data_IF_217228942475
#
_entry.id   IF_217228942475
#
_cell.length_a   1.000
_cell.length_b   1.000
_cell.length_c   1.000
_cell.angle_alpha   90.00
_cell.angle_beta   90.00
_cell.angle_gamma   90.00
#
_symmetry.space_group_name_H-M   'P 1'
#
loop_
_entity.id
_entity.type
_entity.pdbx_description
1 polymer ?
#
# COMPACT_ATOMS: atom_id res chain seq x y z
N UNK A 1 4.15 2.09 -26.11
CA UNK A 1 3.41 2.03 -25.20
C UNK A 1 5.02 2.09 -24.36
N UNK A 2 5.92 1.71 -25.41
CA UNK A 2 7.68 1.59 -24.24
C UNK A 2 8.18 2.81 -23.94
N UNK A 3 7.95 3.87 -25.08
CA UNK A 3 8.13 5.64 -24.66
C UNK A 3 7.80 5.74 -23.65
N UNK A 4 6.53 5.69 -23.09
CA UNK A 4 5.51 6.13 -21.69
C UNK A 4 6.50 5.14 -20.40
N UNK A 5 6.85 4.28 -20.16
CA UNK A 5 7.19 3.36 -19.40
C UNK A 5 8.90 3.96 -18.82
N UNK A 6 9.93 4.38 -19.95
CA UNK A 6 11.14 4.74 -19.69
C UNK A 6 11.04 5.76 -19.57
N UNK A 7 10.01 6.89 -20.05
CA UNK A 7 9.94 8.26 -19.12
C UNK A 7 9.33 8.40 -17.68
N UNK A 8 8.51 7.50 -17.52
CA UNK A 8 8.18 7.48 -16.26
C UNK A 8 9.31 7.23 -15.42
N UNK A 9 10.15 6.19 -15.53
CA UNK A 9 11.57 5.84 -14.91
C UNK A 9 12.44 6.75 -14.96
N UNK A 10 12.41 7.80 -15.74
CA UNK A 10 12.99 8.99 -15.68
C UNK A 10 12.91 10.29 -14.94
N UNK A 11 11.37 10.19 -14.81
CA UNK A 11 10.51 11.07 -13.66
C UNK A 11 11.08 11.03 -12.40
N UNK A 12 10.51 9.51 -11.86
CA UNK A 12 10.82 9.19 -10.68
C UNK A 12 12.36 9.46 -10.42
N UNK A 13 13.18 9.60 -11.23
CA UNK A 13 14.39 9.58 -10.67
C UNK A 13 14.69 11.30 -10.21
N UNK A 14 13.78 12.06 -10.44
CA UNK A 14 14.30 13.38 -10.34
C UNK A 14 13.40 13.74 -8.89
N UNK A 15 14.31 14.19 -7.62
CA UNK A 15 14.25 14.91 -7.01
C UNK A 15 12.85 15.79 -6.71
N UNK A 16 12.47 16.38 -7.78
CA UNK A 16 11.20 17.63 -8.01
C UNK A 16 9.90 16.65 -7.75
N UNK A 17 9.75 15.42 -8.43
CA UNK A 17 9.18 14.53 -8.39
C UNK A 17 8.28 14.69 -7.34
N UNK A 18 9.25 14.15 -6.10
CA UNK A 18 8.81 13.59 -4.71
C UNK A 18 8.16 15.05 -4.08
N UNK A 19 9.42 15.82 -4.41
CA UNK A 19 8.53 17.67 -3.80
C UNK A 19 6.73 17.82 -4.07
N UNK A 20 6.82 17.46 -6.14
CA UNK A 20 5.26 17.72 -6.28
C UNK A 20 4.19 16.79 -5.86
N UNK A 21 4.86 15.77 -5.13
CA UNK A 21 3.23 14.64 -4.61
C UNK A 21 3.22 15.59 -3.21
N UNK A 22 4.02 15.58 -2.35
CA UNK A 22 3.86 16.55 -1.30
C UNK A 22 3.58 17.76 -1.32
N UNK A 23 3.88 18.59 -2.27
CA UNK A 23 3.19 19.66 -2.64
C UNK A 23 1.35 19.35 -3.03
N UNK A 24 1.33 18.47 -3.79
CA UNK A 24 -0.62 17.39 -4.38
C UNK A 24 -0.80 17.23 -2.90
N UNK A 25 -0.58 17.04 -1.71
CA UNK A 25 -1.36 17.16 -0.07
C UNK A 25 -1.75 18.11 0.08
N UNK A 26 -1.27 19.85 -0.39
CA UNK A 26 -2.05 20.94 0.28
C UNK A 26 -2.95 21.19 -1.23
N UNK A 27 -3.03 20.78 -2.55
CA UNK A 27 -3.69 21.01 -3.74
C UNK A 27 -5.16 20.38 -3.57
N UNK A 28 -4.65 19.13 -3.26
CA UNK A 28 -5.46 18.14 -3.90
C UNK A 28 -6.50 17.70 -2.59
N UNK A 29 -7.52 18.94 -2.05
CA UNK A 29 -8.72 18.57 -1.41
C UNK A 29 -9.25 17.52 -1.24
N UNK A 30 -10.00 17.00 0.00
CA UNK A 30 -11.24 16.00 0.01
C UNK A 30 -12.51 16.65 -1.03
N UNK A 31 -12.68 15.74 -1.69
CA UNK A 31 -14.33 16.20 -2.40
C UNK A 31 -15.35 15.78 -1.60
N UNK A 32 -16.56 16.70 -1.83
CA UNK A 32 -17.95 16.21 -0.99
C UNK A 32 -18.90 16.72 -1.86
N UNK A 33 -20.02 15.94 -2.08
CA UNK A 33 -20.78 16.12 -2.82
C UNK A 33 -21.75 17.21 -2.66
N UNK A 34 -22.04 17.22 -1.11
CA UNK A 34 -22.64 17.90 -0.48
C UNK A 34 -22.16 18.65 0.67
N UNK A 35 -22.58 19.87 1.67
CA UNK A 35 -22.02 20.64 2.53
C UNK A 35 -20.60 20.12 3.00
N UNK A 36 -19.63 20.96 1.76
CA UNK A 36 -18.35 20.95 1.61
C UNK A 36 -18.01 21.97 2.59
N UNK A 37 -17.08 21.91 3.30
CA UNK A 37 -16.62 23.63 3.91
C UNK A 37 -15.20 23.26 4.26
N UNK A 38 -14.25 24.26 3.79
CA UNK A 38 -12.56 24.14 3.90
C UNK A 38 -12.51 24.48 5.50
N UNK A 39 -12.73 24.74 6.35
CA UNK A 39 -12.71 25.02 8.06
C UNK A 39 -12.98 23.13 8.23
N UNK A 40 -14.21 22.50 7.68
CA UNK A 40 -14.31 20.67 8.28
C UNK A 40 -13.60 19.97 7.69
N UNK A 41 -12.20 20.62 6.61
CA UNK A 41 -11.65 19.76 5.80
C UNK A 41 -11.17 17.95 6.49
N UNK A 42 -10.76 18.19 7.54
CA UNK A 42 -9.84 16.94 8.65
C UNK A 42 -11.00 16.06 8.70
N UNK A 43 -12.42 16.93 9.15
CA UNK A 43 -13.26 16.08 9.68
C UNK A 43 -14.19 15.24 8.54
N UNK A 44 -14.17 16.17 6.78
CA UNK A 44 -14.76 15.52 6.17
C UNK A 44 -13.89 13.96 5.57
N UNK A 45 -12.32 14.23 5.59
CA UNK A 45 -11.44 13.54 5.62
C UNK A 45 -11.83 11.90 6.65
N UNK A 46 -11.67 12.20 7.93
CA UNK A 46 -11.99 11.67 8.69
C UNK A 46 -13.43 10.75 8.67
N UNK A 47 -14.47 11.52 8.46
CA UNK A 47 -15.70 10.56 7.79
C UNK A 47 -15.94 9.85 7.30
N UNK A 48 -15.10 10.43 5.85
CA UNK A 48 -15.44 9.40 4.46
C UNK A 48 -14.64 8.22 4.75
N UNK A 49 -12.91 8.19 5.54
CA UNK A 49 -12.33 6.75 5.59
C UNK A 49 -13.21 5.95 6.47
N UNK A 50 -13.69 6.74 7.52
CA UNK A 50 -14.66 5.89 8.52
C UNK A 50 -15.77 4.71 7.72
N UNK A 51 -16.63 6.14 6.96
CA UNK A 51 -17.88 5.52 5.96
C UNK A 51 -17.43 5.04 4.56
N UNK A 52 -16.29 4.48 4.55
CA UNK A 52 -15.82 4.53 3.09
C UNK A 52 -16.32 2.83 2.72
N UNK A 53 -16.43 2.63 0.97
CA UNK A 53 -17.13 1.55 0.63
C UNK A 53 -16.26 0.01 1.01
N UNK A 54 -15.30 0.59 1.98
CA UNK A 54 -14.70 -0.72 2.33
C UNK A 54 -15.31 -1.66 3.19
N UNK A 55 -16.01 -0.79 4.03
CA UNK A 55 -17.24 -1.36 5.03
C UNK A 55 -18.29 -1.93 4.66
N UNK A 56 -18.87 -1.17 3.57
CA UNK A 56 -19.60 -2.26 2.87
C UNK A 56 -19.42 -3.24 2.24
N UNK A 57 -18.21 -4.12 2.08
CA UNK A 57 -17.67 -5.60 1.84
C UNK A 57 -17.79 -5.91 2.90
N UNK A 58 -17.75 -5.68 3.64
CA UNK A 58 -17.17 -6.57 5.22
C UNK A 58 -17.48 -7.74 5.42
N UNK A 59 -19.23 -8.52 5.36
CA UNK A 59 -19.45 -9.78 5.11
C UNK A 59 -18.46 -10.65 4.13
N UNK A 60 -17.46 -10.13 3.01
CA UNK A 60 -16.69 -10.54 2.01
C UNK A 60 -15.20 -10.53 1.99
N UNK A 61 -14.88 -9.93 3.21
CA UNK A 61 -13.42 -9.99 4.09
C UNK A 61 -12.83 -11.40 3.93
N UNK A 62 -13.25 -12.52 4.54
CA UNK A 62 -12.49 -13.36 4.15
C UNK A 62 -12.51 -14.26 2.81
N UNK A 63 -13.33 -13.52 2.00
CA UNK A 63 -13.08 -13.83 0.33
C UNK A 63 -11.63 -13.64 -0.03
N UNK A 64 -11.44 -11.83 -0.04
CA UNK A 64 -10.58 -11.34 0.35
C UNK A 64 -9.18 -11.70 0.75
N UNK A 65 -9.37 -12.44 2.06
CA UNK A 65 -8.44 -12.59 2.85
C UNK A 65 -7.77 -14.14 2.27
N UNK A 66 -8.68 -15.19 1.80
CA UNK A 66 -8.39 -16.45 1.38
C UNK A 66 -7.62 -16.46 -0.13
N UNK A 67 -8.25 -15.47 -0.68
CA UNK A 67 -7.55 -15.09 -2.79
C UNK A 67 -6.03 -14.46 -2.11
N UNK A 68 -6.15 -13.17 -1.11
CA UNK A 68 -4.82 -13.12 -0.92
C UNK A 68 -3.41 -14.32 -0.48
N UNK A 69 -4.21 -14.97 0.91
CA UNK A 69 -3.25 -16.30 0.91
C UNK A 69 -2.79 -16.95 -0.18
N UNK A 70 -3.88 -16.98 -0.85
CA UNK A 70 -3.62 -18.31 -2.01
C UNK A 70 -2.55 -17.72 -3.12
N UNK A 71 -2.91 -16.05 -3.16
CA UNK A 71 -1.71 -15.67 -4.49
C UNK A 71 -0.32 -15.70 -3.76
N UNK A 72 -0.15 -15.13 -2.30
CA UNK A 72 0.95 -15.51 -1.97
C UNK A 72 1.62 -16.82 -1.64
N UNK A 73 0.77 -18.03 -1.29
CA UNK A 73 1.23 -19.55 -1.73
C UNK A 73 1.46 -19.39 -3.23
N UNK A 74 1.04 -19.25 -3.68
CA UNK A 74 1.02 -19.58 -5.07
C UNK A 74 2.15 -18.93 -6.04
N UNK A 75 2.77 -17.44 -5.40
CA UNK A 75 3.67 -16.99 -5.69
C UNK A 75 4.99 -17.80 -4.53
N UNK A 76 5.14 -18.19 -3.44
CA UNK A 76 6.31 -19.07 -2.83
C UNK A 76 6.31 -20.45 -3.75
N UNK A 77 5.14 -21.26 -4.39
CA UNK A 77 4.99 -22.06 -4.86
C UNK A 77 5.39 -22.37 -5.91
N UNK A 78 5.22 -21.12 -7.33
CA UNK A 78 5.38 -21.72 -8.49
C UNK A 78 6.12 -20.26 -8.57
N UNK A 79 6.72 -19.69 -8.10
CA UNK A 79 8.11 -18.33 -7.70
C UNK A 79 7.79 -17.30 -9.49
N UNK A 80 8.71 -17.19 -9.99
CA UNK A 80 8.70 -16.46 -11.31
C UNK A 80 8.04 -16.78 -12.21
N UNK A 81 7.32 -17.91 -12.35
CA UNK A 81 5.98 -18.66 -13.16
C UNK A 81 4.97 -18.28 -12.55
N UNK A 82 4.92 -17.70 -11.48
CA UNK A 82 3.11 -17.10 -10.93
C UNK A 82 3.38 -15.51 -10.70
N UNK A 83 4.76 -14.80 -11.01
CA UNK A 83 4.83 -13.26 -11.14
C UNK A 83 4.10 -12.62 -11.86
N UNK A 84 3.52 -13.03 -13.41
CA UNK A 84 2.41 -11.88 -13.88
C UNK A 84 0.93 -12.03 -13.69
N UNK A 85 0.53 -13.49 -12.64
CA UNK A 85 -0.68 -13.53 -11.81
C UNK A 85 -0.35 -12.42 -10.92
N UNK A 86 0.84 -12.40 -9.96
CA UNK A 86 0.83 -11.80 -8.88
C UNK A 86 1.24 -10.39 -8.91
N UNK A 87 1.76 -9.94 -10.16
CA UNK A 87 1.44 -8.43 -10.26
C UNK A 87 0.21 -7.96 -10.52
N UNK A 88 -0.49 -8.68 -10.96
CA UNK A 88 -1.96 -8.42 -11.64
C UNK A 88 -2.92 -7.96 -10.10
N UNK A 89 -2.38 -8.94 -9.22
CA UNK A 89 -3.19 -9.13 -8.16
C UNK A 89 -2.79 -8.14 -7.49
N UNK A 90 -1.96 -7.58 -7.20
CA UNK A 90 -1.17 -6.21 -6.57
C UNK A 90 -1.86 -4.74 -7.07
N UNK A 91 -1.67 -4.90 -8.83
CA UNK A 91 -2.23 -3.68 -9.81
C UNK A 91 -3.63 -3.72 -9.42
N UNK A 92 -4.74 -4.91 -9.18
CA UNK A 92 -6.00 -4.49 -8.63
C UNK A 92 -6.22 -4.26 -7.35
N UNK A 93 -5.10 -4.05 -6.59
CA UNK A 93 -5.64 -4.57 -4.88
C UNK A 93 -5.30 -2.61 -4.80
N UNK A 94 -4.04 -2.35 -5.49
CA UNK A 94 -4.63 -0.84 -5.79
C UNK A 94 -4.77 -0.22 -6.13
N UNK A 95 -6.02 -0.54 -7.03
CA UNK A 95 -7.10 -0.14 -8.11
C UNK A 95 -8.21 -0.02 -6.51
N UNK A 96 -8.38 -1.12 -6.33
CA UNK A 96 -9.52 -0.93 -4.81
C UNK A 96 -9.30 -0.27 -3.85
N UNK A 97 -8.00 -0.48 -3.36
CA UNK A 97 -7.91 0.25 -2.60
C UNK A 97 -8.23 2.09 -2.76
N UNK A 98 -7.37 2.49 -4.05
CA UNK A 98 -8.07 3.66 -4.26
C UNK A 98 -9.18 4.00 -4.30
N UNK A 99 -10.27 3.15 -4.72
CA UNK A 99 -11.86 3.46 -4.21
C UNK A 99 -12.56 3.49 -2.97
N UNK A 100 -12.25 1.89 -2.29
CA UNK A 100 -13.27 1.25 -1.20
C UNK A 100 -12.74 1.95 -0.10
N UNK A 101 -10.99 2.03 -0.02
CA UNK A 101 -10.41 3.05 1.45
C UNK A 101 -10.59 4.61 1.43
N UNK A 102 -11.13 5.35 0.05
CA UNK A 102 -11.28 6.71 0.34
C UNK A 102 -12.20 7.19 -0.96
N UNK A 103 -13.76 6.80 -0.88
CA UNK A 103 -14.21 6.91 -1.02
C UNK A 103 -15.83 6.70 -0.45
N UNK A 104 -16.68 6.99 0.61
CA UNK A 104 -17.87 6.96 0.42
C UNK A 104 -19.00 7.71 0.08
N UNK A 105 -20.47 6.40 0.38
CA UNK A 105 -21.47 7.35 -0.45
C UNK A 105 -22.45 7.42 1.05
N UNK A 106 -22.54 8.79 1.27
CA UNK A 106 -23.59 8.96 2.41
C UNK A 106 -24.20 10.01 2.48
N UNK A 107 -25.70 10.04 3.66
CA UNK A 107 -26.30 11.17 3.68
C UNK A 107 -25.73 12.88 3.64
N UNK A 108 -24.84 12.78 4.74
CA UNK A 108 -24.04 13.68 4.95
C UNK A 108 -23.46 14.49 3.78
N UNK A 109 -22.84 13.80 3.31
CA UNK A 109 -21.64 14.77 2.58
C UNK A 109 -21.78 13.80 0.98
N UNK A 110 -23.04 13.10 0.86
CA UNK A 110 -23.29 12.71 -0.66
C UNK A 110 -21.98 11.77 -0.88
N UNK A 111 -21.48 11.23 -2.21
CA UNK A 111 -20.54 11.31 -3.07
C UNK A 111 -19.32 11.94 -2.24
N UNK A 112 -18.47 11.40 -1.59
CA UNK A 112 -17.08 12.11 -0.84
C UNK A 112 -16.23 11.31 -1.11
N UNK A 113 -14.84 12.03 -1.48
CA UNK A 113 -13.59 11.32 -1.91
C UNK A 113 -12.19 12.02 -1.15
N UNK A 114 -11.76 11.13 -0.91
CA UNK A 114 -10.00 11.58 -0.38
C UNK A 114 -9.10 11.78 -1.59
N UNK A 115 -9.02 12.45 -2.41
CA UNK A 115 -8.88 12.72 -3.95
C UNK A 115 -7.43 12.76 -4.10
N UNK A 116 -6.15 13.09 -2.79
CA UNK A 116 -4.88 12.94 -2.70
C UNK A 116 -4.54 11.20 -2.72
N UNK A 117 -5.35 11.03 -1.36
CA UNK A 117 -5.07 9.29 -1.53
C UNK A 117 -5.33 8.16 -2.62
N UNK A 118 -6.46 8.47 -3.34
CA UNK A 118 -6.84 8.04 -4.76
C UNK A 118 -5.96 8.39 -5.45
N UNK A 119 -5.30 9.38 -5.74
CA UNK A 119 -4.20 9.39 -6.57
C UNK A 119 -2.73 9.15 -6.51
N UNK A 120 -2.84 8.82 -5.34
CA UNK A 120 -1.36 8.55 -4.67
C UNK A 120 -1.37 6.66 -4.99
N UNK A 121 -2.83 6.53 -4.52
CA UNK A 121 -2.69 4.80 -4.74
C UNK A 121 -3.06 4.06 -6.55
N UNK A 122 -3.64 5.49 -7.27
CA UNK A 122 -3.46 5.42 -8.80
C UNK A 122 -2.35 5.21 -9.35
N UNK A 123 -1.58 5.68 -8.98
CA UNK A 123 -0.04 6.26 -9.37
C UNK A 123 0.69 4.93 -8.87
N UNK A 124 0.95 4.33 -7.91
CA UNK A 124 1.34 3.44 -6.99
C UNK A 124 0.75 1.88 -7.81
N UNK A 125 -0.80 1.64 -8.45
CA UNK A 125 -1.10 1.14 -9.29
C UNK A 125 -0.88 1.45 -10.80
N UNK A 126 -0.66 2.50 -11.40
CA UNK A 126 -0.01 2.94 -12.68
C UNK A 126 1.69 1.90 -12.46
N UNK A 127 2.22 2.64 -11.60
CA UNK A 127 3.39 1.21 -11.41
C UNK A 127 3.62 0.28 -11.63
N UNK A 128 2.77 -0.61 -10.50
CA UNK A 128 2.60 -2.16 -10.84
C UNK A 128 1.69 -2.39 -12.37
N UNK A 129 1.47 -1.70 -12.90
CA UNK A 129 0.74 -2.16 -14.36
C UNK A 129 1.78 -2.38 -15.39
N UNK A 130 2.70 -1.35 -14.75
CA UNK A 130 4.76 -1.89 -15.87
C UNK A 130 4.96 -2.94 -15.59
N UNK A 131 5.24 -3.86 -13.94
CA UNK A 131 5.19 -4.99 -13.74
C UNK A 131 4.45 -6.11 -14.14
N UNK A 132 3.08 -6.01 -14.93
CA UNK A 132 2.22 -6.92 -15.44
C UNK A 132 2.59 -7.12 -16.86
N UNK A 133 3.27 -5.71 -17.71
CA UNK A 133 3.65 -5.89 -19.06
C UNK A 133 4.89 -6.10 -18.92
N UNK A 134 5.84 -5.69 -18.09
CA UNK A 134 7.38 -6.37 -18.30
C UNK A 134 7.72 -6.72 -16.92
N UNK A 135 7.59 -7.63 -16.35
CA UNK A 135 7.78 -7.74 -14.93
C UNK A 135 9.51 -8.27 -15.18
N UNK A 136 9.99 -7.09 -14.40
CA UNK A 136 11.32 -6.77 -13.63
C UNK A 136 11.65 -7.56 -12.42
N UNK A 137 10.83 -7.58 -11.28
CA UNK A 137 10.83 -8.52 -10.19
C UNK A 137 10.99 -9.35 -10.36
N UNK A 138 12.27 -10.31 -9.61
CA UNK A 138 12.78 -11.90 -9.18
C UNK A 138 12.10 -12.34 -8.19
N UNK A 139 11.55 -12.89 -8.23
CA UNK A 139 10.24 -13.90 -7.43
C UNK A 139 10.97 -15.33 -7.47
N UNK A 140 12.24 -15.42 -7.18
CA UNK A 140 12.59 -16.84 -7.52
C UNK A 140 13.16 -17.29 -5.90
N UNK A 141 13.32 -16.69 -5.28
CA UNK A 141 14.15 -16.34 -3.73
C UNK A 141 15.27 -17.51 -3.79
N UNK A 142 15.86 -17.67 -4.90
CA UNK A 142 17.09 -18.25 -5.01
C UNK A 142 18.55 -17.56 -4.12
N UNK A 143 18.60 -16.28 -3.77
CA UNK A 143 19.02 -15.49 -3.02
C UNK A 143 18.54 -14.83 -1.88
N UNK A 144 17.41 -15.09 -1.48
CA UNK A 144 16.72 -13.89 0.04
C UNK A 144 17.83 -13.55 0.50
N UNK A 145 17.70 -12.55 0.88
CA UNK A 145 18.50 -11.22 1.37
C UNK A 145 18.05 -11.56 2.95
N UNK A 146 18.88 -12.67 3.72
CA UNK A 146 18.39 -12.92 5.08
C UNK A 146 18.42 -11.56 5.81
N UNK A 147 19.50 -10.51 5.85
CA UNK A 147 19.62 -9.37 6.36
C UNK A 147 18.44 -8.57 6.30
N UNK A 148 17.28 -9.10 5.20
CA UNK A 148 15.85 -8.42 5.36
C UNK A 148 14.88 -9.07 5.63
N UNK A 149 14.99 -10.19 5.85
CA UNK A 149 13.85 -10.96 6.42
C UNK A 149 13.47 -10.83 7.80
N UNK A 150 13.84 -10.17 8.38
CA UNK A 150 12.96 -9.48 9.83
C UNK A 150 11.70 -8.48 9.23
N UNK A 151 11.49 -8.16 7.94
CA UNK A 151 10.48 -7.32 7.57
C UNK A 151 9.46 -8.22 7.20
N UNK A 152 9.77 -9.62 6.68
CA UNK A 152 8.27 -10.25 6.85
C UNK A 152 7.98 -10.91 8.10
N UNK A 153 8.52 -10.52 9.24
CA UNK A 153 7.59 -10.48 10.41
C UNK A 153 7.04 -9.56 10.68
N UNK A 154 7.65 -8.33 10.61
CA UNK A 154 6.85 -7.43 10.32
C UNK A 154 5.35 -7.08 9.54
N UNK A 155 5.98 -7.46 7.90
CA UNK A 155 4.77 -7.78 7.18
C UNK A 155 3.67 -8.60 7.58
N UNK A 156 4.22 -9.95 8.34
CA UNK A 156 2.56 -10.82 8.89
C UNK A 156 2.04 -10.20 10.53
N UNK A 157 2.63 -8.92 10.59
CA UNK A 157 2.39 -8.34 11.78
C UNK A 157 1.00 -7.53 11.59
N UNK A 158 1.49 -6.64 10.23
CA UNK A 158 0.15 -6.10 9.60
C UNK A 158 -0.58 -6.82 9.11
N UNK A 159 -0.22 -7.77 8.55
CA UNK A 159 -0.88 -8.70 7.27
C UNK A 159 -1.96 -9.30 8.16
N UNK A 160 -1.50 -9.79 9.44
CA UNK A 160 -2.01 -10.35 10.93
C UNK A 160 -3.78 -9.91 11.28
N UNK A 161 -3.37 -8.40 11.25
CA UNK A 161 -4.51 -7.34 11.86
C UNK A 161 -4.71 -7.94 13.06
N UNK A 162 -3.80 -7.78 13.90
CA UNK A 162 -4.45 -8.62 15.14
C UNK A 162 -5.07 -8.03 15.99
N UNK A 163 -6.39 -7.29 15.52
CA UNK A 163 -7.41 -6.22 16.79
C UNK A 163 -8.62 -6.89 16.52
N UNK A 164 -9.02 -6.53 17.76
CA UNK A 164 -10.49 -7.16 18.39
C UNK A 164 -11.19 -5.72 18.69
N UNK A 165 -10.82 -4.90 18.58
CA UNK A 165 -11.90 -3.20 19.63
C UNK A 165 -10.64 -2.28 19.50
N UNK A 166 -10.69 -1.35 19.96
CA UNK A 166 -9.45 0.07 19.90
C UNK A 166 -8.24 0.01 20.39
N UNK A 167 -7.97 -1.34 21.66
CA UNK A 167 -7.10 -1.44 22.55
C UNK A 167 -6.46 -2.62 22.40
N UNK A 168 -6.86 -3.41 21.67
CA UNK A 168 -7.06 -5.23 22.47
C UNK A 168 -6.66 -5.90 21.09
N UNK A 169 -5.65 -6.55 21.65
CA UNK A 169 -5.07 -7.76 20.24
C UNK A 169 -6.10 -8.65 20.54
N UNK A 170 -5.83 -9.45 19.11
CA UNK A 170 -6.80 -11.02 18.88
C UNK A 170 -6.10 -11.38 18.25
N UNK A 171 -4.66 -12.42 18.76
CA UNK A 171 -4.13 -13.61 17.82
C UNK A 171 -4.92 -14.83 17.45
N UNK A 172 -5.99 -15.21 17.63
CA UNK A 172 -6.86 -15.68 16.78
C UNK A 172 -6.66 -15.78 15.37
N UNK A 173 -6.38 -17.55 14.78
CA UNK A 173 -6.31 -17.51 13.28
C UNK A 173 -7.62 -17.28 13.33
N UNK A 174 -9.17 -17.46 13.75
CA UNK A 174 -10.67 -16.74 13.08
C UNK A 174 -10.15 -15.73 12.62
N UNK A 175 -10.08 -14.48 14.14
CA UNK A 175 -9.52 -13.17 13.51
C UNK A 175 -8.74 -12.80 12.29
N UNK A 176 -7.78 -13.30 12.06
CA UNK A 176 -6.71 -13.27 10.67
C UNK A 176 -7.71 -13.47 9.48
N UNK A 177 -8.90 -14.59 9.37
CA UNK A 177 -9.61 -15.18 8.71
C UNK A 177 -10.50 -13.68 8.03
N UNK A 178 -10.74 -13.36 9.16
CA UNK A 178 -12.29 -12.24 9.09
C UNK A 178 -12.04 -10.99 8.83
N UNK A 179 -10.70 -10.58 9.39
CA UNK A 179 -10.38 -8.96 9.49
C UNK A 179 -10.12 -8.32 7.63
N UNK A 180 -10.10 -6.91 7.83
CA UNK A 180 -10.24 -6.61 6.83
C UNK A 180 -8.72 -6.31 5.94
N UNK A 181 -7.51 -7.05 6.35
CA UNK A 181 -6.19 -7.10 5.91
C UNK A 181 -6.01 -6.42 4.61
N UNK A 182 -6.55 -7.35 4.30
CA UNK A 182 -6.38 -7.87 2.64
C UNK A 182 -6.69 -7.11 1.49
N UNK A 183 -7.46 -5.94 2.36
CA UNK A 183 -8.46 -4.84 1.42
C UNK A 183 -7.79 -3.43 1.95
N UNK A 184 -7.01 -3.21 2.20
CA UNK A 184 -6.29 -2.60 3.30
C UNK A 184 -5.16 -2.09 2.89
N UNK A 185 -5.14 -0.77 2.25
CA UNK A 185 -3.37 -0.03 1.85
C UNK A 185 -1.90 -0.36 2.82
N UNK A 186 -2.93 0.08 3.99
CA UNK A 186 -1.82 0.13 5.51
C UNK A 186 -0.54 -1.58 5.44
N UNK A 187 -2.17 -2.28 5.26
CA UNK A 187 -1.86 -4.11 5.73
C UNK A 187 -0.77 -4.63 4.70
N UNK A 188 -1.56 -4.60 3.31
CA UNK A 188 -0.74 -5.33 2.33
C UNK A 188 0.35 -4.70 1.51
N UNK A 189 0.32 -3.31 1.92
CA UNK A 189 1.70 -2.87 1.41
C UNK A 189 2.90 -3.06 2.01
N UNK A 190 2.91 -3.14 3.28
CA UNK A 190 4.45 -4.11 3.79
C UNK A 190 4.39 -5.09 3.16
N UNK A 191 3.47 -5.84 3.18
CA UNK A 191 3.81 -7.64 2.44
C UNK A 191 4.58 -7.30 1.29
N UNK A 192 3.93 -6.37 0.34
CA UNK A 192 4.82 -6.52 -1.25
C UNK A 192 5.85 -5.68 -0.71
N UNK A 193 6.20 -5.07 -0.16
CA UNK A 193 7.62 -3.75 0.36
C UNK A 193 8.50 -5.31 0.45
N UNK A 194 8.20 -5.83 1.35
CA UNK A 194 8.79 -7.08 2.02
C UNK A 194 9.48 -7.88 1.16
N UNK A 195 8.05 -8.62 0.34
CA UNK A 195 8.70 -9.91 -0.56
C UNK A 195 9.85 -9.11 -1.58
N UNK A 196 9.41 -7.74 -1.99
CA UNK A 196 10.63 -6.86 -2.82
C UNK A 196 11.79 -6.91 -2.39
N UNK A 197 11.87 -6.80 -0.56
CA UNK A 197 13.16 -6.70 -0.11
C UNK A 197 13.88 -7.78 0.05
N UNK A 198 13.14 -8.72 0.25
CA UNK A 198 13.77 -10.44 0.43
C UNK A 198 14.10 -10.68 -0.95
N UNK A 199 14.00 -10.02 -1.63
CA UNK A 199 14.32 -10.07 -3.16
C UNK A 199 15.22 -9.74 -4.00
N UNK A 200 15.84 -8.22 -2.58
CA UNK A 200 17.00 -7.19 -3.61
C UNK A 200 18.12 -7.97 -3.75
N UNK A 201 18.96 -7.39 -4.65
CA UNK A 201 18.74 -6.23 -5.55
C UNK A 201 17.82 -6.50 -7.27
N UNK A 202 17.44 -7.91 -7.18
CA UNK A 202 16.82 -8.09 -8.49
C UNK A 202 15.01 -7.61 -8.15
N UNK A 203 15.22 -6.15 -8.29
CA UNK A 203 13.40 -5.91 -7.91
C UNK A 203 13.41 -4.17 -9.04
N UNK A 204 12.62 -4.21 -9.46
CA UNK A 204 11.89 -3.47 -10.26
C UNK A 204 12.16 -1.84 -9.22
N UNK A 205 13.45 -1.21 -9.13
CA UNK A 205 13.33 0.13 -8.66
C UNK A 205 12.71 1.16 -8.84
N UNK A 206 11.90 1.34 -10.13
CA UNK A 206 10.83 2.66 -9.90
C UNK A 206 9.70 1.93 -8.95
N UNK A 207 9.29 0.61 -9.25
CA UNK A 207 7.93 0.49 -8.28
C UNK A 207 8.19 0.55 -6.76
N UNK A 208 9.37 -0.40 -6.37
CA UNK A 208 9.58 -0.22 -5.50
C UNK A 208 9.70 1.40 -4.41
N UNK A 209 10.30 2.55 -5.07
CA UNK A 209 10.83 3.56 -4.84
C UNK A 209 9.65 4.10 -4.26
N UNK A 210 8.32 3.99 -5.43
CA UNK A 210 7.17 4.93 -5.40
C UNK A 210 6.21 4.28 -4.48
N UNK A 211 5.91 2.94 -4.45
CA UNK A 211 5.23 2.34 -3.31
C UNK A 211 5.61 2.49 -2.10
N UNK A 212 7.45 2.50 -1.73
CA UNK A 212 7.45 3.52 -0.31
C UNK A 212 7.54 4.52 0.13
N UNK A 213 7.88 5.45 -1.39
CA UNK A 213 7.52 7.03 -1.03
C UNK A 213 5.93 6.62 -0.36
N UNK A 214 5.02 6.28 -1.36
CA UNK A 214 3.70 6.76 -0.90
C UNK A 214 3.57 6.29 0.48
N UNK A 215 3.76 4.54 0.85
CA UNK A 215 3.75 4.24 1.90
C UNK A 215 4.37 4.98 3.05
N UNK A 216 5.56 5.82 3.05
CA UNK A 216 5.74 6.53 3.80
C UNK A 216 4.66 7.78 4.63
N UNK A 217 4.17 8.34 3.02
CA UNK A 217 3.61 9.37 3.69
C UNK A 217 2.35 8.98 4.16
N UNK A 218 1.69 7.61 3.57
CA UNK A 218 0.25 7.15 4.48
C UNK A 218 0.42 6.23 5.86
N UNK A 219 1.92 6.21 6.19
CA UNK A 219 2.42 5.55 7.21
C UNK A 219 2.57 6.19 8.52
N UNK A 220 2.67 8.23 8.00
CA UNK A 220 3.02 9.19 9.16
C UNK A 220 1.26 9.79 9.34
N UNK A 221 0.49 9.37 8.20
CA UNK A 221 -0.80 9.74 8.57
C UNK A 221 -1.32 9.12 9.62
N UNK A 222 -0.94 8.03 9.88
CA UNK A 222 -1.85 6.94 10.79
C UNK A 222 -0.89 6.71 11.88
N UNK A 223 0.16 7.71 12.04
CA UNK A 223 0.88 7.69 13.01
C UNK A 223 0.09 9.11 13.98
N UNK A 224 -0.71 9.75 13.22
CA UNK A 224 -1.70 10.86 14.34
C UNK A 224 -2.76 9.99 15.19
N UNK A 225 -2.95 8.04 15.12
CA UNK A 225 -3.20 7.11 15.76
C UNK A 225 -2.79 7.60 17.70
N UNK A 226 -1.92 7.63 17.32
CA UNK A 226 -0.76 7.85 18.86
C UNK A 226 -1.28 9.24 19.40
N UNK A 227 -2.09 9.89 18.99
CA UNK A 227 -2.13 11.40 19.66
C UNK A 227 -3.90 10.92 20.83
N UNK A 228 -4.34 9.74 20.49
CA UNK A 228 -5.26 9.68 20.69
C UNK A 228 -4.73 8.43 22.16
N UNK A 229 -4.91 8.36 23.21
CA UNK A 229 -5.01 6.86 24.15
C UNK A 229 -5.69 5.89 23.63
N UNK A 230 -6.71 6.05 23.41
CA UNK A 230 -7.73 5.01 23.01
C UNK A 230 -7.46 4.29 21.70
N UNK A 231 -6.51 5.09 20.74
CA UNK A 231 -6.57 4.20 19.73
C UNK A 231 -5.06 3.49 19.75
N UNK A 232 -3.27 3.62 20.52
CA UNK A 232 -2.51 3.40 20.12
C UNK A 232 -2.29 2.31 19.48
N UNK A 233 -3.27 1.16 20.03
CA UNK A 233 -3.11 -0.70 19.09
C UNK A 233 -3.25 -0.21 17.82
N UNK A 234 -4.22 1.00 17.37
CA UNK A 234 -4.22 1.13 16.24
C UNK A 234 -2.68 1.50 15.18
N UNK A 235 -2.43 2.67 15.86
CA UNK A 235 -0.90 3.51 16.07
C UNK A 235 -0.17 1.99 15.70
N UNK A 236 -0.11 1.15 16.58
CA UNK A 236 0.91 0.32 16.48
C UNK A 236 0.65 -0.93 15.60
N UNK A 237 -0.26 -1.29 15.49
CA UNK A 237 -0.79 -2.22 13.71
C UNK A 237 -0.27 -1.61 12.14
N UNK A 238 0.27 0.34 12.67
CA UNK A 238 0.00 0.92 11.73
C UNK A 238 1.82 1.06 11.37
N UNK A 239 2.27 0.75 12.61
CA UNK A 239 3.74 0.96 12.46
C UNK A 239 4.61 -0.13 11.55
N UNK A 240 4.19 -1.46 11.03
CA UNK A 240 4.90 -2.04 9.77
C UNK A 240 5.28 -1.19 8.37
N UNK A 241 3.80 -0.67 8.17
CA UNK A 241 3.76 0.23 7.27
C UNK A 241 4.96 1.05 6.93
N UNK A 242 5.29 2.60 8.02
CA UNK A 242 6.08 3.20 8.19
C UNK A 242 7.46 2.66 7.99
N UNK A 243 7.53 1.90 8.91
CA UNK A 243 8.99 1.57 9.03
C UNK A 243 10.05 0.64 8.03
N UNK A 244 8.68 -0.38 7.07
CA UNK A 244 8.94 -1.17 6.06
C UNK A 244 9.39 0.00 4.55
N UNK A 245 8.47 1.15 4.79
CA UNK A 245 8.33 1.77 3.93
C UNK A 245 9.93 3.11 3.75
N UNK A 246 9.83 3.28 5.22
CA UNK A 246 11.33 4.04 5.37
C UNK A 246 12.38 3.28 4.50
N UNK A 247 12.92 2.07 5.22
CA UNK A 247 13.81 1.18 4.78
C UNK A 247 13.88 0.77 3.62
N UNK A 248 12.70 1.23 2.85
CA UNK A 248 12.63 0.48 1.24
C UNK A 248 13.10 1.67 0.77
N UNK A 249 12.32 2.66 0.66
CA UNK A 249 12.56 4.18 0.46
C UNK A 249 13.95 4.04 0.29
N UNK A 250 14.87 4.20 1.29
CA UNK A 250 16.08 4.45 1.60
C UNK A 250 17.11 3.34 1.06
N UNK A 251 16.60 1.98 0.86
CA UNK A 251 17.43 1.70 0.24
C UNK A 251 17.07 1.03 -1.33
N UNK A 252 15.90 1.93 -1.99
CA UNK A 252 16.03 1.95 -3.48
C UNK A 252 17.05 2.83 -4.12
N UNK A 253 17.47 3.87 -2.95
CA UNK A 253 18.35 4.51 -3.26
C UNK A 253 20.06 3.82 -3.62
N UNK A 254 20.13 2.84 -3.33
CA UNK A 254 21.33 1.75 -3.17
C UNK A 254 21.32 0.97 -4.42
N UNK A 255 20.15 0.51 -4.73
CA UNK A 255 19.90 0.00 -6.23
C UNK A 255 20.88 0.43 -7.86
N UNK A 256 22.43 -0.18 -8.13
CA UNK A 256 22.92 0.31 -9.05
C UNK A 256 21.66 -0.09 -9.70
N UNK A 257 21.75 0.70 -11.06
CA UNK A 257 20.64 0.73 -12.17
C UNK A 257 21.97 -0.94 -13.07
N UNK A 258 21.54 -1.96 -12.75
CA UNK A 258 22.24 -3.36 -13.77
C UNK A 258 22.06 -3.34 -14.82
N UNK A 259 23.03 -2.22 -15.55
CA UNK A 259 22.05 -2.31 -17.53
C UNK A 259 22.58 -0.46 -18.17
N UNK A 260 23.93 -0.02 -17.90
CA UNK A 260 24.61 0.56 -18.98
C UNK A 260 25.98 0.42 -18.67
N UNK A 261 26.12 -0.49 -19.21
CA UNK A 261 27.66 -1.78 -20.00
C UNK A 261 26.98 -2.22 -21.33
N UNK A 262 27.03 -1.29 -22.23
CA UNK A 262 26.99 -1.66 -23.80
C UNK A 262 27.04 -0.52 -24.22
#
# INVERSE_FOLDING_TARGET
MEMKLTFLSRIIRKWWFYVLIILLQFILLPYAAYNFSYEGIGDIINYTLTHSLQGDIRNYYFIFQLVSLAFLVLLFVYKNRFARAFNVYILVSYLLFAILQNVAITDKYGVSAVLINVFMFLLVAFCWLSECIKPQNDYSFLSINLKNSWLLVLALFAYWLPLAGTNTFDFSPLSFIKNGSSTAFCMMTPVFLAIMSVNFPRINKPVYRITSFIGIIIGLYNMASFQHPEKIAMGIVHLPLLIISVYSFVKSFKIKDYGKEF
#
